data_IF_456661658056
#
_entry.id   IF_456661658056
#
_cell.length_a   1.000
_cell.length_b   1.000
_cell.length_c   1.000
_cell.angle_alpha   90.00
_cell.angle_beta   90.00
_cell.angle_gamma   90.00
#
_symmetry.space_group_name_H-M   'P 1'
#
loop_
_entity.id
_entity.type
_entity.pdbx_description
1 polymer ?
#
# COMPACT_ATOMS: atom_id res chain seq x y z
N UNK A 1 -7.59 -8.78 8.11
CA UNK A 1 -6.47 -8.55 7.23
C UNK A 1 -6.32 -7.22 6.53
N UNK A 2 -4.94 -6.82 6.42
CA UNK A 2 -4.43 -5.73 6.07
C UNK A 2 -5.45 -5.35 4.64
N UNK A 3 -5.47 -4.68 3.84
CA UNK A 3 -5.22 -4.01 2.68
C UNK A 3 -4.67 -3.00 2.03
N UNK A 4 -3.35 -3.57 1.51
CA UNK A 4 -2.25 -2.53 0.57
C UNK A 4 -2.64 -2.07 -0.59
N UNK A 5 -3.12 -1.22 -0.81
CA UNK A 5 -3.23 -0.74 -2.23
C UNK A 5 -2.47 0.55 -2.47
N UNK A 6 -1.81 0.08 -3.80
CA UNK A 6 -1.31 1.06 -4.56
C UNK A 6 -1.83 1.49 -6.01
N UNK A 7 -2.20 2.80 -5.77
CA UNK A 7 -2.58 3.61 -6.69
C UNK A 7 -1.85 4.24 -7.46
N UNK A 8 -1.83 4.03 -8.79
CA UNK A 8 -0.15 4.63 -9.55
C UNK A 8 -1.18 4.41 -11.16
N UNK A 9 -0.14 4.82 -12.10
CA UNK A 9 -0.46 5.08 -13.19
C UNK A 9 0.66 3.89 -14.04
N UNK A 10 0.43 3.29 -15.53
CA UNK A 10 0.78 2.39 -16.03
C UNK A 10 1.84 3.77 -17.10
N UNK A 11 3.26 3.02 -17.20
CA UNK A 11 4.14 3.93 -17.58
C UNK A 11 4.64 5.30 -16.71
N UNK A 12 4.83 4.89 -15.33
CA UNK A 12 5.29 5.51 -14.35
C UNK A 12 6.16 4.63 -13.24
N UNK A 13 7.88 5.13 -13.44
CA UNK A 13 8.97 5.16 -12.81
C UNK A 13 8.73 4.79 -11.42
N UNK A 14 8.16 5.85 -10.70
CA UNK A 14 7.73 5.92 -9.42
C UNK A 14 6.87 4.76 -8.64
N UNK A 15 5.85 4.42 -9.57
CA UNK A 15 5.30 3.39 -9.47
C UNK A 15 5.57 2.30 -9.48
N UNK A 16 6.91 2.39 -10.69
CA UNK A 16 7.33 0.87 -10.36
C UNK A 16 8.32 0.48 -8.96
N UNK A 17 9.01 1.78 -8.97
CA UNK A 17 9.96 1.80 -7.48
C UNK A 17 8.94 1.66 -6.17
N UNK A 18 8.24 1.81 -6.47
CA UNK A 18 7.05 1.93 -5.05
C UNK A 18 6.92 0.22 -4.99
N UNK A 19 6.18 -0.26 -6.20
CA UNK A 19 5.51 -1.61 -6.17
C UNK A 19 6.78 -2.49 -5.48
N UNK A 20 8.20 -2.21 -6.54
CA UNK A 20 9.81 -2.95 -5.79
C UNK A 20 9.72 -2.72 -4.47
N UNK A 21 9.61 -1.61 -3.85
CA UNK A 21 9.54 -1.00 -2.20
C UNK A 21 8.87 -2.24 -1.40
N UNK A 22 7.80 -1.85 -1.76
CA UNK A 22 6.29 -2.80 -1.25
C UNK A 22 6.76 -4.36 -1.27
N UNK A 23 7.10 -5.19 -2.50
CA UNK A 23 7.40 -6.48 -2.50
C UNK A 23 8.57 -6.86 -1.34
N UNK A 24 9.58 -5.52 -1.39
CA UNK A 24 10.53 -5.83 -0.71
C UNK A 24 10.51 -6.21 0.78
N UNK A 25 9.52 -5.02 1.11
CA UNK A 25 9.55 -4.85 2.12
C UNK A 25 8.37 -6.16 3.10
N UNK A 26 7.72 -6.50 2.38
CA UNK A 26 6.38 -8.24 2.69
C UNK A 26 7.64 -9.10 2.97
N UNK A 27 8.45 -9.15 1.46
CA UNK A 27 9.56 -10.46 1.96
C UNK A 27 10.48 -10.79 3.17
N UNK A 28 10.44 -8.97 3.54
CA UNK A 28 11.22 -9.02 4.97
C UNK A 28 10.31 -9.06 6.33
N UNK A 29 9.14 -9.01 5.91
CA UNK A 29 7.84 -9.26 7.02
C UNK A 29 8.30 -10.90 7.42
N UNK A 30 7.81 -10.78 8.45
CA UNK A 30 7.66 -12.11 9.16
C UNK A 30 6.16 -12.81 8.34
N UNK A 31 6.16 -14.17 8.23
CA UNK A 31 5.42 -14.94 7.36
C UNK A 31 3.80 -14.50 7.84
N UNK A 32 4.01 -14.76 9.43
CA UNK A 32 2.48 -14.63 9.51
C UNK A 32 2.07 -13.12 9.69
N UNK A 33 2.44 -11.76 9.15
CA UNK A 33 2.12 -10.65 8.80
C UNK A 33 2.12 -10.78 7.57
N UNK A 34 3.24 -11.36 7.03
CA UNK A 34 2.49 -11.22 5.13
C UNK A 34 1.50 -12.17 4.76
N UNK A 35 1.35 -13.01 5.37
CA UNK A 35 0.16 -13.65 5.19
C UNK A 35 -1.33 -12.97 5.36
N UNK A 36 -1.22 -12.05 6.11
CA UNK A 36 -2.06 -10.91 6.83
C UNK A 36 -2.50 -9.42 5.92
N UNK A 37 -1.22 -9.58 4.82
CA UNK A 37 -1.33 -8.46 3.93
C UNK A 37 -1.82 -8.92 2.55
N UNK A 38 -2.63 -8.29 1.75
CA UNK A 38 -3.35 -8.43 1.11
C UNK A 38 -2.91 -6.97 0.28
N UNK A 39 -2.29 -7.47 -1.06
CA UNK A 39 -1.91 -6.30 -1.65
C UNK A 39 -2.92 -5.95 -3.15
N UNK A 40 -2.95 -4.94 -3.25
CA UNK A 40 -3.60 -4.57 -4.76
C UNK A 40 -3.57 -3.24 -5.29
N UNK A 41 -3.28 -3.71 -6.59
CA UNK A 41 -2.81 -2.74 -7.86
C UNK A 41 -3.76 -1.81 -8.13
N UNK A 42 -4.00 -0.64 -8.60
CA UNK A 42 -4.98 0.24 -8.73
C UNK A 42 -4.31 1.41 -9.82
N UNK A 43 -5.14 1.25 -10.87
CA UNK A 43 -4.90 2.29 -11.75
C UNK A 43 -5.78 3.34 -12.24
N UNK A 44 -5.56 4.65 -11.63
CA UNK A 44 -5.84 6.10 -11.91
C UNK A 44 -6.31 5.82 -13.38
N UNK A 45 -5.77 5.41 -14.94
CA UNK A 45 -5.84 5.12 -16.21
C UNK A 45 -6.88 4.13 -16.67
N UNK A 46 -7.57 3.13 -15.51
CA UNK A 46 -8.34 2.49 -15.70
C UNK A 46 -9.82 2.98 -14.96
N UNK A 47 -9.52 3.90 -14.01
CA UNK A 47 -10.29 4.27 -13.49
C UNK A 47 -10.62 5.78 -12.78
N UNK A 48 -11.95 6.13 -13.54
CA UNK A 48 -12.30 7.92 -13.77
C UNK A 48 -12.00 8.16 -12.70
N UNK A 49 -12.69 7.46 -11.48
CA UNK A 49 -12.91 8.07 -9.91
C UNK A 49 -11.79 7.90 -9.18
N UNK A 50 -11.31 7.39 -9.44
CA UNK A 50 -9.35 7.39 -8.82
C UNK A 50 -8.67 8.19 -9.22
N UNK A 51 -8.75 8.51 -10.87
CA UNK A 51 -8.40 9.64 -11.01
C UNK A 51 -8.70 11.13 -10.63
N UNK A 52 -10.11 11.26 -10.58
CA UNK A 52 -10.47 12.70 -10.31
C UNK A 52 -9.91 12.54 -8.19
N UNK A 53 -10.02 12.34 -7.66
CA UNK A 53 -9.09 11.59 -6.46
C UNK A 53 -7.69 11.70 -6.18
N UNK A 54 -7.22 11.30 -6.90
CA UNK A 54 -5.39 11.14 -6.50
C UNK A 54 -4.91 11.45 -8.00
N UNK A 55 -5.19 11.66 -8.82
CA UNK A 55 -3.90 12.05 -10.32
C UNK A 55 -3.20 13.19 -10.26
N UNK A 56 -3.20 13.70 -8.95
CA UNK A 56 -2.03 15.15 -8.42
C UNK A 56 -1.33 14.78 -7.18
N UNK A 57 -1.50 13.16 -6.99
CA UNK A 57 -0.84 13.01 -5.83
C UNK A 57 -0.12 11.25 -6.01
N UNK A 58 0.00 11.18 -7.03
CA UNK A 58 0.27 9.67 -7.52
C UNK A 58 2.10 9.94 -7.39
N UNK A 59 2.39 8.33 -7.24
CA UNK A 59 1.76 7.42 -6.79
C UNK A 59 1.31 7.10 -5.16
N UNK A 60 -0.07 6.69 -4.94
CA UNK A 60 -0.48 6.67 -3.93
C UNK A 60 -0.65 5.67 -3.51
N UNK A 61 -0.03 5.12 -1.51
CA UNK A 61 -0.49 3.81 -0.51
C UNK A 61 -1.67 4.24 -0.09
N UNK A 62 -2.31 3.03 -0.25
CA UNK A 62 -3.25 3.25 0.88
C UNK A 62 -3.16 1.85 1.56
N UNK A 63 -3.47 2.05 3.06
CA UNK A 63 -3.71 0.88 4.30
C UNK A 63 -4.98 0.60 4.46
N UNK A 64 -5.75 -0.17 4.51
CA UNK A 64 -6.85 -0.33 5.07
C UNK A 64 -7.55 0.98 4.18
N UNK A 65 -7.79 1.21 3.33
CA UNK A 65 -8.12 2.11 2.37
C UNK A 65 -7.70 3.66 3.09
N UNK A 66 -6.96 3.60 4.37
CA UNK A 66 -6.24 4.75 4.50
C UNK A 66 -4.75 5.29 3.90
N UNK A 67 -5.03 6.88 3.67
CA UNK A 67 -4.26 7.30 2.77
C UNK A 67 -2.51 7.10 3.86
N UNK A 68 -1.52 6.35 3.52
CA UNK A 68 -0.59 6.19 3.80
C UNK A 68 0.85 7.04 3.65
N UNK A 69 0.44 6.95 2.57
CA UNK A 69 1.97 7.72 1.79
C UNK A 69 1.75 8.33 0.19
N UNK A 70 2.04 9.69 -0.20
CA UNK A 70 1.80 9.99 -1.51
C UNK A 70 2.97 10.41 -1.76
N UNK A 71 3.32 10.44 -3.42
CA UNK A 71 4.44 10.69 -4.26
C UNK A 71 6.11 10.15 -3.67
N UNK A 72 6.17 9.81 -2.35
CA UNK A 72 7.18 9.00 -1.77
C UNK A 72 7.47 7.96 -0.85
N UNK A 73 7.20 7.00 -1.33
CA UNK A 73 7.28 5.66 -0.74
C UNK A 73 8.90 5.65 -0.31
N UNK A 74 8.46 5.19 1.22
CA UNK A 74 10.10 4.72 2.05
C UNK A 74 9.54 3.21 2.76
N UNK A 75 10.38 2.35 2.79
CA UNK A 75 10.53 0.90 2.97
C UNK A 75 10.43 1.25 4.21
N UNK A 76 11.40 1.78 5.53
CA UNK A 76 10.98 1.93 6.43
C UNK A 76 9.76 1.99 6.98
N UNK A 77 9.53 3.12 6.50
CA UNK A 77 8.14 3.53 7.14
C UNK A 77 6.86 2.80 6.59
N UNK A 78 6.73 2.17 5.38
CA UNK A 78 5.66 1.25 5.02
C UNK A 78 5.95 0.13 5.48
N UNK A 79 7.39 -0.58 6.20
CA UNK A 79 7.11 -1.84 7.09
C UNK A 79 6.84 -1.26 8.70
N UNK A 80 7.49 -0.09 8.81
CA UNK A 80 6.69 0.26 10.08
C UNK A 80 5.03 0.42 10.53
N UNK A 81 4.48 1.13 9.33
CA UNK A 81 3.04 0.84 9.25
C UNK A 81 1.89 -0.34 9.22
N UNK A 82 3.09 -1.83 8.37
CA UNK A 82 2.45 -2.62 7.73
C UNK A 82 2.20 -3.14 9.13
N UNK A 83 3.44 -3.10 10.17
CA UNK A 83 3.82 -3.58 11.51
C UNK A 83 2.58 -3.76 12.28
N UNK A 84 2.34 -2.23 12.46
CA UNK A 84 1.21 -1.49 13.28
C UNK A 84 -0.10 -1.61 12.55
N UNK A 85 -0.77 -1.68 11.63
CA UNK A 85 -1.55 -2.52 10.67
C UNK A 85 -2.29 -3.53 11.05
N UNK A 86 -1.31 -4.70 10.96
CA UNK A 86 -0.99 -6.21 11.20
C UNK A 86 -2.07 -6.04 13.10
N UNK A 87 -0.70 -5.65 13.62
CA UNK A 87 -1.20 -5.48 14.57
C UNK A 87 -2.61 -5.33 15.42
N UNK A 88 -3.13 -4.07 14.94
CA UNK A 88 -4.11 -3.24 15.09
C UNK A 88 -5.25 -4.12 14.19
N UNK A 89 -5.33 -4.96 13.34
CA UNK A 89 -6.34 -5.69 12.66
C UNK A 89 -6.66 -6.42 13.98
N UNK A 90 -5.55 -7.11 14.11
CA UNK A 90 -5.83 -8.88 15.41
C UNK A 90 -6.52 -7.83 16.36
N UNK A 91 -6.32 -6.74 16.75
CA UNK A 91 -7.25 -6.45 18.05
C UNK A 91 -8.61 -6.13 17.66
N UNK A 92 -8.86 -5.65 16.16
CA UNK A 92 -10.11 -5.47 15.48
C UNK A 92 -10.90 -6.59 15.57
N UNK A 93 -10.25 -7.87 15.39
CA UNK A 93 -11.07 -8.79 15.16
C UNK A 93 -11.50 -9.66 16.62
N UNK A 94 -11.10 -9.19 17.29
CA UNK A 94 -11.33 -9.49 18.56
C UNK A 94 -12.52 -9.44 19.62
N UNK A 95 -13.26 -7.99 18.79
CA UNK A 95 -14.46 -7.77 19.18
C UNK A 95 -15.79 -7.78 19.00
#
# INVERSE_FOLDING_TARGET
MTTLTLIGKPDCHLCDVASEIIDAVVAELPDAAAESIEIVEASIADDPALYELWWEKIPVVLIDGELHAHWRLSADRLRAALEEAVTRDASKESK
#
